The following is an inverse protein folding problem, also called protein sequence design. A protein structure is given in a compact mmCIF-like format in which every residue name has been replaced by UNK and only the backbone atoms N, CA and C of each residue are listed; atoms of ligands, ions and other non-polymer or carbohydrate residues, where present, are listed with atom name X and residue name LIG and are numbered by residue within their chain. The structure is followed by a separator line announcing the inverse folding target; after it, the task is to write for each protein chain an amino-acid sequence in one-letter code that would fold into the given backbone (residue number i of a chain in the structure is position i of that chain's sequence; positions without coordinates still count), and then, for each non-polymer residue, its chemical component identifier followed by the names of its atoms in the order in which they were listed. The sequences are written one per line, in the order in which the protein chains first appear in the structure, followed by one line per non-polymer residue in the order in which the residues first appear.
data_IF_912033446089
#
_entry.id   IF_912033446089
#
_cell.length_a   1.000
_cell.length_b   1.000
_cell.length_c   1.000
_cell.angle_alpha   90.00
_cell.angle_beta   90.00
_cell.angle_gamma   90.00
#
_symmetry.space_group_name_H-M   'P 1'
#
loop_
_entity.id
_entity.type
_entity.pdbx_description
1 polymer ?
#
# COMPACT_ATOMS: atom_id res chain seq x y z
N UNK A 1 -19.76 3.13 -2.18
CA UNK A 1 -17.86 2.59 -2.59
C UNK A 1 -17.13 3.16 -2.05
N UNK A 2 -17.37 4.35 -2.38
CA UNK A 2 -16.18 5.37 -1.93
C UNK A 2 -16.64 6.20 -0.33
N UNK A 3 -17.41 5.95 0.16
CA UNK A 3 -18.30 6.30 1.53
C UNK A 3 -17.93 5.15 2.65
N UNK A 4 -16.93 4.21 2.00
CA UNK A 4 -16.33 3.30 3.43
C UNK A 4 -15.35 3.56 3.14
N UNK A 5 -14.47 4.32 3.12
CA UNK A 5 -12.97 4.56 3.57
C UNK A 5 -12.99 5.39 4.43
N UNK A 6 -11.49 5.87 5.29
CA UNK A 6 -11.92 6.52 6.65
C UNK A 6 -11.18 8.12 6.12
N UNK A 7 -11.11 8.81 6.76
CA UNK A 7 -10.50 10.32 6.22
C UNK A 7 -9.12 10.16 6.26
N UNK A 8 -8.88 10.69 5.46
CA UNK A 8 -7.05 10.66 5.75
C UNK A 8 -6.38 11.95 5.37
N UNK A 9 -5.23 11.95 6.01
CA UNK A 9 -3.91 12.98 5.81
C UNK A 9 -2.87 13.05 5.33
N UNK A 10 -2.52 14.29 4.46
CA UNK A 10 -0.88 14.11 4.52
C UNK A 10 0.01 14.40 5.21
N UNK A 11 0.76 13.73 5.90
CA UNK A 11 1.53 13.99 7.05
C UNK A 11 3.10 14.95 6.12
N UNK A 12 3.93 14.25 5.39
CA UNK A 12 4.82 15.11 5.33
C UNK A 12 5.57 14.02 3.53
N UNK A 13 6.42 14.74 3.48
CA UNK A 13 7.44 13.84 2.62
C UNK A 13 8.94 13.50 2.71
N UNK A 14 9.84 12.56 2.00
CA UNK A 14 10.98 12.40 2.67
C UNK A 14 11.55 12.13 1.27
N UNK A 15 12.77 13.40 1.13
CA UNK A 15 13.32 13.17 -0.63
C UNK A 15 14.46 12.42 -0.04
N UNK A 16 15.06 11.81 -1.29
CA UNK A 16 16.64 11.12 -1.44
C UNK A 16 17.08 11.84 -2.17
N UNK A 17 18.38 11.54 -2.04
CA UNK A 17 19.49 12.41 -3.00
C UNK A 17 19.21 12.07 -4.27
N UNK A 18 19.45 13.18 -4.71
CA UNK A 18 18.75 13.31 -6.78
C UNK A 18 19.27 12.54 -7.85
N UNK A 19 20.49 11.53 -7.17
CA UNK A 19 20.94 10.60 -8.26
C UNK A 19 20.34 9.08 -7.88
N UNK A 20 18.88 9.10 -6.84
CA UNK A 20 18.41 7.95 -6.20
C UNK A 20 17.44 7.31 -7.11
N UNK A 21 17.26 6.06 -7.37
CA UNK A 21 15.83 5.77 -8.22
C UNK A 21 14.70 6.00 -7.63
N UNK A 22 14.58 5.94 -6.46
CA UNK A 22 13.88 6.15 -5.39
C UNK A 22 13.74 7.35 -4.90
N UNK A 23 12.85 8.36 -5.58
CA UNK A 23 12.91 10.02 -5.52
C UNK A 23 12.26 10.23 -4.24
N UNK A 24 11.64 10.00 -3.94
CA UNK A 24 10.62 11.04 -1.95
C UNK A 24 9.87 9.53 -1.72
N UNK A 25 9.50 9.40 -0.51
CA UNK A 25 8.58 8.85 0.03
C UNK A 25 7.54 9.68 0.93
N UNK A 26 5.94 9.84 0.29
CA UNK A 26 4.94 10.26 0.85
C UNK A 26 4.25 9.56 1.99
N UNK A 27 4.18 10.44 3.04
CA UNK A 27 3.42 9.82 4.24
C UNK A 27 2.24 10.39 4.50
N UNK A 28 1.33 9.58 4.55
CA UNK A 28 0.06 9.43 4.45
C UNK A 28 -0.77 8.65 6.06
N UNK A 29 -1.68 9.42 7.22
CA UNK A 29 -2.05 9.09 8.05
C UNK A 29 -3.66 8.80 7.81
N UNK A 30 -4.38 8.04 8.41
CA UNK A 30 -5.34 7.90 8.92
C UNK A 30 -5.69 6.80 9.98
N UNK A 31 -6.94 7.17 11.04
CA UNK A 31 -7.61 6.42 12.07
C UNK A 31 -8.88 5.53 12.06
N UNK A 32 -8.70 4.48 12.30
CA UNK A 32 -10.06 3.43 12.25
C UNK A 32 -11.12 3.73 12.94
N UNK A 33 -12.21 3.20 12.72
CA UNK A 33 -13.27 3.43 13.99
C UNK A 33 -12.76 2.70 15.60
N UNK A 34 -12.16 1.57 14.99
CA UNK A 34 -11.04 0.69 16.76
C UNK A 34 -9.99 1.68 17.00
N UNK A 35 -10.11 2.84 16.88
CA UNK A 35 -8.93 3.58 17.40
C UNK A 35 -7.26 3.34 17.29
N UNK A 36 -6.90 2.85 16.04
CA UNK A 36 -6.34 2.24 15.46
C UNK A 36 -5.58 3.03 14.20
N UNK A 37 -4.37 3.62 13.99
CA UNK A 37 -3.89 5.04 13.51
C UNK A 37 -2.74 4.31 12.16
N UNK A 38 -3.10 4.04 10.90
CA UNK A 38 -2.37 3.38 10.11
C UNK A 38 -1.91 4.64 9.36
N UNK A 39 -0.27 4.33 9.05
CA UNK A 39 0.60 4.92 8.70
C UNK A 39 0.66 4.13 6.75
N UNK A 40 0.88 5.04 5.87
CA UNK A 40 0.70 4.72 4.13
C UNK A 40 1.80 5.46 4.04
N UNK A 41 2.82 4.91 3.67
CA UNK A 41 4.31 5.02 2.74
C UNK A 41 3.77 5.19 1.07
N UNK A 42 4.24 6.05 0.44
CA UNK A 42 3.94 5.76 -1.37
C UNK A 42 5.25 6.64 -1.32
N UNK A 43 6.36 5.52 -1.66
CA UNK A 43 7.24 5.63 -2.71
C UNK A 43 7.40 5.89 -4.24
N UNK A 44 7.75 7.40 -4.61
CA UNK A 44 8.00 7.85 -5.45
C UNK A 44 9.32 7.55 -6.32
N UNK A 45 9.31 6.74 -7.70
CA UNK A 45 10.56 6.26 -8.17
C UNK A 45 10.88 7.32 -9.48
N UNK A 46 11.03 7.58 -10.00
CA UNK A 46 11.79 7.78 -11.88
C UNK A 46 10.31 7.10 -12.83
N UNK A 47 9.82 7.91 -13.59
CA UNK A 47 8.34 7.66 -14.41
C UNK A 47 7.69 7.61 -13.42
N UNK A 48 7.28 8.47 -12.43
CA UNK A 48 6.14 8.60 -12.01
C UNK A 48 5.23 7.21 -11.38
N UNK A 49 6.45 6.13 -11.08
CA UNK A 49 6.27 4.66 -10.63
C UNK A 49 6.06 4.82 -8.65
N UNK A 50 4.60 4.54 -7.98
CA UNK A 50 4.30 4.90 -6.97
C UNK A 50 4.30 3.19 -6.31
N UNK A 51 5.05 3.02 -5.40
CA UNK A 51 4.78 2.00 -4.35
C UNK A 51 4.45 1.77 -3.00
N UNK A 52 3.53 1.65 -3.19
CA UNK A 52 2.07 1.34 -1.68
C UNK A 52 2.59 0.85 -0.74
N UNK A 53 2.80 1.05 0.80
CA UNK A 53 2.97 0.37 1.37
C UNK A 53 2.26 1.10 2.64
N UNK A 54 1.83 0.28 3.42
CA UNK A 54 1.11 0.25 5.09
C UNK A 54 1.12 -0.09 6.08
N UNK A 55 0.85 -0.47 7.03
CA UNK A 55 1.27 -0.37 8.50
C UNK A 55 0.28 0.75 9.78
N UNK A 56 0.36 -0.56 10.85
CA UNK A 56 -0.27 0.13 11.68
C UNK A 56 0.91 1.27 12.80
N UNK A 57 0.38 2.51 13.12
CA UNK A 57 1.12 3.17 13.84
C UNK A 57 2.21 2.76 15.08
N UNK A 58 1.14 1.47 15.76
CA UNK A 58 2.26 0.62 16.90
C UNK A 58 3.45 0.38 16.10
N UNK A 59 3.12 -0.17 15.29
CA UNK A 59 4.59 -1.15 14.62
C UNK A 59 5.29 -0.16 13.97
N UNK A 60 5.54 1.17 14.07
CA UNK A 60 6.25 1.89 13.17
C UNK A 60 8.00 1.10 13.53
N UNK A 61 8.61 1.21 14.42
CA UNK A 61 9.64 0.80 15.19
C UNK A 61 9.98 -0.96 15.18
N UNK A 62 9.58 -1.26 14.25
CA UNK A 62 9.53 -2.85 13.90
C UNK A 62 10.00 -3.19 12.49
N UNK A 63 11.09 -3.46 12.03
CA UNK A 63 11.70 -3.99 11.43
C UNK A 63 10.55 -5.15 9.68
N UNK A 64 9.26 -5.45 10.83
CA UNK A 64 8.37 -6.63 9.76
C UNK A 64 7.48 -5.95 10.10
N UNK A 65 6.88 -4.31 10.44
CA UNK A 65 5.85 -3.68 10.58
C UNK A 65 5.05 -4.03 9.21
N UNK A 66 5.38 -4.24 7.90
CA UNK A 66 4.34 -4.18 6.86
C UNK A 66 3.85 -6.05 6.82
N UNK A 67 4.22 -6.85 8.03
CA UNK A 67 4.14 -8.52 7.29
C UNK A 67 3.39 -8.46 8.69
N UNK A 68 2.51 -7.86 9.72
CA UNK A 68 1.89 -8.12 10.63
C UNK A 68 0.71 -8.14 9.90
N UNK A 69 -0.73 -8.70 10.22
CA UNK A 69 -1.75 -9.43 10.83
C UNK A 69 -2.49 -8.42 11.43
N UNK A 70 -3.32 -7.61 11.44
CA UNK A 70 -3.71 -6.81 12.11
C UNK A 70 -4.79 -7.47 13.56
N UNK A 71 -5.42 -8.22 12.79
CA UNK A 71 -6.54 -9.03 13.55
C UNK A 71 -8.12 -8.32 13.71
N UNK A 72 -7.92 -7.21 13.41
CA UNK A 72 -8.99 -6.04 13.16
C UNK A 72 -10.26 -6.55 12.46
N UNK A 73 -10.29 -7.72 11.23
CA UNK A 73 -10.83 -7.74 10.13
C UNK A 73 -11.69 -6.18 8.84
N UNK A 74 -10.88 -5.80 9.19
CA UNK A 74 -10.56 -4.31 8.67
C UNK A 74 -9.91 -4.21 7.35
N UNK A 75 -9.50 -5.31 6.49
CA UNK A 75 -8.71 -5.30 5.48
C UNK A 75 -8.95 -4.22 4.39
N UNK A 76 -10.78 -4.69 3.86
CA UNK A 76 -11.35 -3.98 3.13
C UNK A 76 -11.45 -2.38 3.04
N UNK A 77 -11.65 -1.63 4.56
CA UNK A 77 -11.75 -0.25 4.73
C UNK A 77 -10.53 -0.01 4.80
N UNK A 78 -9.27 -0.46 5.02
CA UNK A 78 -8.46 0.28 5.44
C UNK A 78 -7.83 0.08 3.86
N UNK A 79 -7.59 -1.10 2.88
CA UNK A 79 -7.31 -0.99 1.44
C UNK A 79 -8.22 -0.23 0.70
N UNK A 80 -9.48 0.19 0.85
CA UNK A 80 -10.27 1.51 0.50
C UNK A 80 -9.57 3.02 0.26
N UNK A 81 -9.10 3.03 1.30
CA UNK A 81 -8.72 4.04 2.16
C UNK A 81 -7.34 4.43 1.45
N UNK A 82 -6.41 3.45 1.70
CA UNK A 82 -5.48 3.61 0.51
C UNK A 82 -5.35 3.34 -1.35
N UNK A 83 -6.65 3.05 -1.52
CA UNK A 83 -6.82 3.50 -2.94
C UNK A 83 -7.37 5.66 -3.29
N UNK A 84 -8.17 5.57 -1.90
CA UNK A 84 -8.66 6.87 -2.06
C UNK A 84 -7.50 8.02 -2.31
N UNK A 85 -6.23 7.76 -1.25
CA UNK A 85 -4.77 8.53 -1.27
C UNK A 85 -4.27 8.05 -3.04
N UNK A 86 -4.49 6.83 -3.45
CA UNK A 86 -3.65 6.42 -4.81
C UNK A 86 -4.57 7.98 -5.81
N UNK A 87 -5.53 7.61 -5.61
CA UNK A 87 -6.71 8.30 -6.38
C UNK A 87 -6.54 9.72 -6.70
N UNK A 88 -6.09 10.19 -5.25
CA UNK A 88 -5.58 11.61 -4.93
C UNK A 88 -4.23 11.87 -5.79
N UNK A 89 -3.37 10.94 -5.37
CA UNK A 89 -2.18 11.38 -6.09
C UNK A 89 -1.99 11.14 -7.58
N UNK A 90 -2.91 10.06 -8.32
CA UNK A 90 -3.53 10.01 -9.74
C UNK A 90 -4.15 11.15 -10.46
N UNK A 91 -4.98 11.92 -9.52
CA UNK A 91 -5.54 13.41 -9.93
C UNK A 91 -4.51 14.74 -10.28
N UNK A 92 -3.96 14.56 -9.19
CA UNK A 92 -2.64 15.34 -9.07
C UNK A 92 -1.39 15.13 -10.06
N UNK A 93 -1.05 13.73 -10.73
CA UNK A 93 0.09 13.81 -11.56
C UNK A 93 -0.72 13.03 -13.01
N UNK A 94 -1.99 13.17 -13.13
CA UNK A 94 -2.44 12.44 -14.52
C UNK A 94 -1.87 12.70 -15.70
N UNK A 95 -1.36 14.29 -16.27
CA UNK A 95 -0.30 14.16 -16.88
C UNK A 95 0.85 13.35 -17.16
N UNK A 96 1.04 12.65 -16.57
CA UNK A 96 2.16 11.98 -16.30
C UNK A 96 2.06 10.72 -16.72
N UNK A 97 0.54 9.95 -16.17
CA UNK A 97 0.21 8.31 -16.36
C UNK A 97 0.77 7.73 -15.63
N UNK A 98 0.95 8.39 -14.38
CA UNK A 98 1.29 7.64 -13.07
C UNK A 98 0.78 5.97 -13.28
N UNK A 99 1.68 4.88 -12.72
CA UNK A 99 1.17 3.79 -12.38
C UNK A 99 1.62 3.37 -10.83
N UNK A 100 1.03 2.65 -10.06
CA UNK A 100 1.23 2.17 -8.72
C UNK A 100 0.98 0.80 -8.71
N UNK A 101 1.74 0.61 -7.36
CA UNK A 101 2.12 -1.07 -7.57
C UNK A 101 1.93 -1.29 -5.50
N UNK A 102 1.59 -2.49 -5.28
CA UNK A 102 1.32 -3.02 -3.48
C UNK A 102 2.44 -3.96 -3.37
N UNK A 103 2.89 -3.18 -2.21
CA UNK A 103 4.04 -5.15 -1.53
C UNK A 103 3.23 -5.65 -1.40
N UNK A 104 3.41 -7.11 -1.92
CA UNK A 104 2.58 -7.88 -1.08
C UNK A 104 3.33 -8.48 -0.22
N UNK A 105 4.16 -8.08 0.69
CA UNK A 105 4.45 -8.44 1.87
C UNK A 105 3.92 -10.26 2.66
N UNK A 106 4.56 -11.08 2.70
CA UNK A 106 4.19 -12.40 3.45
C UNK A 106 4.42 -12.35 4.93
N UNK A 107 2.79 -12.89 4.92
CA UNK A 107 2.83 -12.62 6.82
C UNK A 107 4.08 -13.42 7.79
N UNK A 108 4.38 -12.88 8.52
CA UNK A 108 5.15 -13.29 9.79
C UNK A 108 4.18 -14.04 10.76
N UNK A 109 4.50 -15.07 11.33
CA UNK A 109 3.63 -15.44 12.62
C UNK A 109 4.69 -15.54 13.28
N UNK A 110 4.36 -16.50 14.78
CA UNK A 110 5.44 -16.74 15.67
C UNK A 110 5.76 -17.69 15.07
N UNK A 111 6.95 -18.33 16.31
CA UNK A 111 7.63 -19.41 16.66
C UNK A 111 6.53 -20.67 16.09
N UNK A 112 5.28 -20.45 16.53
CA UNK A 112 4.27 -21.75 16.63
C UNK A 112 4.01 -22.08 15.50
N UNK A 113 4.48 -21.31 14.41
CA UNK A 113 3.62 -21.18 12.96
C UNK A 113 4.40 -20.79 11.77
N UNK A 114 4.94 -21.56 10.53
CA UNK A 114 6.15 -20.98 9.35
C UNK A 114 5.27 -19.97 9.03
N UNK A 115 6.00 -18.89 8.77
CA UNK A 115 6.09 -17.85 7.89
C UNK A 115 4.91 -18.42 6.42
N UNK A 116 4.40 -17.30 5.94
CA UNK A 116 3.77 -17.34 5.09
C UNK A 116 4.66 -17.17 3.84
N UNK A 117 4.62 -18.09 2.49
CA UNK A 117 5.20 -17.90 1.83
C UNK A 117 5.05 -16.94 0.74
N UNK A 118 6.62 -17.04 0.30
CA UNK A 118 6.43 -15.15 -0.10
C UNK A 118 5.39 -15.12 -1.79
N UNK A 119 5.54 -16.20 -2.71
CA UNK A 119 4.62 -16.77 -3.29
C UNK A 119 3.25 -16.59 -3.09
N UNK A 120 1.95 -15.61 -4.08
CA UNK A 120 0.68 -15.83 -3.65
C UNK A 120 0.30 -15.88 -1.95
N UNK A 121 1.13 -14.50 -1.55
CA UNK A 121 0.41 -14.40 -0.64
C UNK A 121 -0.76 -13.55 0.03
N UNK A 122 -1.69 -13.86 1.14
CA UNK A 122 -2.95 -12.97 1.58
C UNK A 122 -2.93 -12.02 1.17
N UNK A 123 -2.19 -11.03 1.33
CA UNK A 123 -1.72 -9.55 0.73
C UNK A 123 -1.99 -9.98 -0.62
N UNK A 124 -1.64 -10.21 -1.40
CA UNK A 124 -1.66 -10.28 -2.93
C UNK A 124 -2.75 -10.41 -3.30
N UNK A 125 -3.70 -11.88 -2.58
CA UNK A 125 -4.89 -12.30 -3.24
C UNK A 125 -5.93 -11.21 -3.00
N UNK A 126 -5.58 -10.14 -1.88
CA UNK A 126 -6.72 -9.53 -1.22
C UNK A 126 -6.62 -8.45 -2.52
N UNK A 127 -5.41 -7.73 -2.45
CA UNK A 127 -4.85 -6.71 -3.39
C UNK A 127 -5.80 -6.69 -4.78
N UNK A 128 -5.46 -7.84 -5.14
CA UNK A 128 -5.69 -8.33 -6.99
C UNK A 128 -7.71 -8.58 -6.57
N UNK A 129 -7.94 -9.19 -5.91
CA UNK A 129 -9.39 -9.35 -5.88
C UNK A 129 -10.24 -7.69 -5.75
N UNK A 130 -9.65 -7.07 -4.34
CA UNK A 130 -9.67 -5.14 -4.56
C UNK A 130 -9.87 -5.09 -5.57
N UNK A 131 -8.74 -4.52 -6.28
CA UNK A 131 -8.17 -3.80 -7.55
C UNK A 131 -9.19 -4.23 -8.54
N UNK A 132 -9.46 -5.47 -8.85
CA UNK A 132 -10.22 -6.05 -10.14
C UNK A 132 -11.67 -5.47 -9.72
N UNK A 133 -12.19 -4.96 -8.73
CA UNK A 133 -13.83 -4.64 -8.37
C UNK A 133 -13.41 -2.95 -8.45
N UNK A 134 -12.58 -2.48 -7.56
CA UNK A 134 -12.07 -0.40 -8.04
C UNK A 134 -12.01 -0.81 -9.63
N UNK A 135 -11.21 -1.45 -10.23
CA UNK A 135 -10.55 -0.66 -11.06
C UNK A 135 -11.41 -1.26 -12.40
N UNK A 136 -11.71 -0.28 -13.48
CA UNK A 136 -12.35 -1.03 -14.70
C UNK A 136 -11.47 -1.07 -15.72
N UNK A 137 -11.33 -2.15 -16.11
CA UNK A 137 -10.45 -2.64 -17.86
C UNK A 137 -10.19 -1.67 -18.42
N UNK A 138 -10.73 -0.55 -19.02
CA UNK A 138 -11.56 0.29 -19.94
C UNK A 138 -9.98 1.48 -19.44
N UNK A 139 -10.06 1.50 -18.57
CA UNK A 139 -9.14 3.43 -18.00
C UNK A 139 -7.79 2.42 -17.36
N UNK A 140 -7.75 0.94 -16.81
CA UNK A 140 -6.68 0.67 -15.70
C UNK A 140 -6.09 -0.65 -16.14
N UNK A 141 -4.93 -0.96 -16.92
CA UNK A 141 -4.14 -2.13 -17.37
C UNK A 141 -3.17 -3.01 -15.68
N UNK A 142 -3.80 -4.14 -15.37
CA UNK A 142 -3.22 -4.76 -14.42
C UNK A 142 -2.52 -5.58 -14.74
N UNK A 143 -1.14 -5.16 -14.23
CA UNK A 143 0.60 -6.10 -14.69
C UNK A 143 0.87 -7.07 -13.67
N UNK A 144 0.88 -8.27 -13.69
CA UNK A 144 1.01 -8.94 -12.35
C UNK A 144 2.71 -8.96 -13.32
N UNK A 145 3.46 -9.23 -11.95
CA UNK A 145 4.64 -9.72 -11.79
C UNK A 145 4.74 -10.53 -10.94
N UNK A 146 4.76 -12.08 -11.20
CA UNK A 146 5.35 -13.43 -10.58
C UNK A 146 7.03 -13.21 -9.73
N UNK A 147 7.52 -12.86 -10.26
CA UNK A 147 9.02 -12.92 -10.13
C UNK A 147 9.64 -11.38 -9.21
N UNK A 148 9.08 -10.53 -9.61
CA UNK A 148 9.08 -9.44 -8.78
C UNK A 148 8.71 -9.76 -7.31
N UNK A 149 10.45 -10.40 -6.63
CA UNK A 149 10.65 -10.34 -5.50
C UNK A 149 11.43 -8.99 -5.34
N UNK A 150 10.49 -7.99 -4.63
CA UNK A 150 11.41 -6.74 -4.44
C UNK A 150 11.85 -7.07 -3.26
N UNK A 151 13.20 -7.66 -2.88
CA UNK A 151 14.03 -7.82 -1.56
C UNK A 151 14.48 -6.31 -1.16
#
# INVERSE_FOLDING_TARGET
MFEDSYAHRYIMSKHHPTNSPHISTHLYSFKSNYNKVYIVEIEEYHGHVYMVKFYLKSHRLSDHKFNFLTGYGLAQKVIFTVIQIMLEIYRKKIAFNPSFTFMGANTKYNDKRPDEEKANTKRYKSYKKILAIFFGRNTFQFIEDLNASIL
#
